data_IF_442936446699
#
_entry.id   IF_442936446699
#
_cell.length_a   1.000
_cell.length_b   1.000
_cell.length_c   1.000
_cell.angle_alpha   90.00
_cell.angle_beta   90.00
_cell.angle_gamma   90.00
#
_symmetry.space_group_name_H-M   'P 1'
#
loop_
_entity.id
_entity.type
_entity.pdbx_description
1 polymer ?
#
# COMPACT_ATOMS: atom_id res chain seq x y z
N UNK A 1 -11.27 9.23 -14.83
CA UNK A 1 -11.06 10.64 -14.50
C UNK A 1 -10.16 10.44 -14.04
N UNK A 2 -9.06 11.54 -13.83
CA UNK A 2 -8.05 11.57 -13.09
C UNK A 2 -8.52 11.55 -11.81
N UNK A 3 -7.76 11.26 -10.36
CA UNK A 3 -7.54 10.70 -8.72
C UNK A 3 -7.63 12.72 -8.36
N UNK A 4 -7.52 13.71 -8.94
CA UNK A 4 -7.41 15.22 -9.01
C UNK A 4 -8.60 15.26 -9.19
N UNK A 5 -9.11 15.06 -10.22
CA UNK A 5 -10.83 15.46 -10.44
C UNK A 5 -12.04 14.70 -9.41
N UNK A 6 -11.54 13.51 -8.65
CA UNK A 6 -12.67 12.93 -8.20
C UNK A 6 -12.27 13.52 -6.93
N UNK A 7 -11.16 13.67 -6.55
CA UNK A 7 -10.85 14.04 -4.76
C UNK A 7 -11.59 15.65 -5.00
N UNK A 8 -11.30 16.36 -5.82
CA UNK A 8 -12.06 17.99 -6.16
C UNK A 8 -13.60 17.75 -6.06
N UNK A 9 -13.99 16.88 -6.64
CA UNK A 9 -15.48 16.83 -6.99
C UNK A 9 -16.49 16.22 -5.52
N UNK A 10 -15.71 15.15 -4.75
CA UNK A 10 -16.25 14.60 -3.56
C UNK A 10 -15.98 15.98 -2.61
N UNK A 11 -14.82 16.56 -2.54
CA UNK A 11 -14.80 18.14 -1.39
C UNK A 11 -15.72 18.76 -2.03
N UNK A 12 -16.17 19.11 -2.64
CA UNK A 12 -17.03 20.19 -3.52
C UNK A 12 -18.48 19.92 -2.89
N UNK A 13 -18.66 18.46 -3.48
CA UNK A 13 -19.98 17.74 -2.98
C UNK A 13 -20.12 18.12 -1.53
N UNK A 14 -19.12 17.57 -0.61
CA UNK A 14 -19.06 17.43 0.71
C UNK A 14 -19.53 19.12 0.90
N UNK A 15 -19.09 19.72 0.76
CA UNK A 15 -19.11 21.23 1.33
C UNK A 15 -20.09 21.67 0.99
N UNK A 16 -20.90 21.46 -0.75
CA UNK A 16 -21.78 22.22 -0.51
C UNK A 16 -22.98 21.82 0.30
N UNK A 17 -22.86 19.96 0.81
CA UNK A 17 -24.41 19.98 1.35
C UNK A 17 -24.30 20.46 2.42
N UNK A 18 -22.75 20.72 3.20
CA UNK A 18 -22.54 21.65 4.50
C UNK A 18 -23.26 22.68 4.51
N UNK A 19 -23.12 23.91 3.36
CA UNK A 19 -23.47 24.83 2.89
C UNK A 19 -24.76 25.23 2.88
N UNK A 20 -24.96 24.28 2.26
CA UNK A 20 -26.88 24.69 1.73
C UNK A 20 -27.59 23.72 2.78
N UNK A 21 -27.12 23.14 3.77
CA UNK A 21 -27.53 22.88 5.39
C UNK A 21 -27.50 23.66 6.10
N UNK A 22 -26.31 24.47 5.85
CA UNK A 22 -25.91 25.69 7.32
C UNK A 22 -27.07 26.76 6.21
N UNK A 23 -27.60 27.35 5.33
CA UNK A 23 -28.03 28.27 4.93
C UNK A 23 -29.33 27.69 5.29
N UNK A 24 -29.95 26.56 4.96
CA UNK A 24 -31.07 26.38 5.45
C UNK A 24 -31.56 26.18 6.87
N UNK A 25 -30.75 26.02 7.99
CA UNK A 25 -30.76 25.97 8.80
C UNK A 25 -30.63 27.49 9.51
N UNK A 26 -29.95 28.29 9.07
CA UNK A 26 -29.86 29.81 9.24
C UNK A 26 -31.11 30.36 8.71
N UNK A 27 -31.72 29.99 7.68
CA UNK A 27 -33.33 30.63 7.22
C UNK A 27 -34.27 30.21 8.32
N UNK A 28 -34.38 28.83 8.15
CA UNK A 28 -35.38 28.45 9.17
C UNK A 28 -35.41 28.77 10.93
N UNK A 29 -34.37 28.89 11.54
CA UNK A 29 -34.00 29.42 12.89
C UNK A 29 -34.61 31.24 12.43
N UNK A 30 -34.17 31.50 11.81
CA UNK A 30 -34.40 32.85 11.43
C UNK A 30 -35.89 33.44 11.08
N UNK A 31 -36.74 32.71 10.43
CA UNK A 31 -37.78 32.60 9.93
C UNK A 31 -38.77 31.94 11.46
N UNK A 32 -38.56 31.35 12.25
CA UNK A 32 -39.22 31.03 13.39
C UNK A 32 -38.97 31.63 14.57
N UNK A 33 -37.84 33.09 14.94
CA UNK A 33 -36.95 33.78 15.46
C UNK A 33 -38.42 35.20 15.15
N UNK A 34 -38.27 35.25 13.77
CA UNK A 34 -39.05 36.31 13.45
C UNK A 34 -40.67 36.08 13.50
N UNK A 35 -41.05 35.13 13.31
CA UNK A 35 -42.64 34.98 13.88
C UNK A 35 -43.11 35.46 15.37
N UNK A 36 -42.39 34.83 16.38
CA UNK A 36 -42.13 35.27 17.81
C UNK A 36 -42.07 36.00 18.30
N UNK A 37 -40.76 37.19 17.24
CA UNK A 37 -40.70 38.80 18.03
C UNK A 37 -41.68 39.44 17.34
N UNK A 38 -42.46 39.23 16.63
CA UNK A 38 -43.43 39.55 15.68
C UNK A 38 -44.72 39.47 16.51
N UNK A 39 -44.98 38.25 17.26
CA UNK A 39 -46.44 38.42 18.01
C UNK A 39 -45.87 39.20 19.50
N UNK A 40 -44.81 38.96 19.80
CA UNK A 40 -44.32 39.86 21.17
C UNK A 40 -44.15 41.09 20.87
N UNK A 41 -44.16 41.63 19.72
CA UNK A 41 -44.34 42.99 19.45
C UNK A 41 -45.43 43.38 19.11
N UNK A 42 -46.16 42.79 18.56
CA UNK A 42 -48.30 42.86 18.42
C UNK A 42 -48.73 43.45 19.97
N UNK A 43 -48.39 42.64 20.58
CA UNK A 43 -48.93 42.22 22.19
C UNK A 43 -48.25 43.82 22.98
N UNK A 44 -47.05 43.99 22.68
CA UNK A 44 -46.49 45.26 23.39
C UNK A 44 -47.20 46.57 22.83
N UNK A 45 -47.33 46.81 21.49
CA UNK A 45 -48.22 47.92 20.86
C UNK A 45 -49.21 48.27 21.52
N UNK A 46 -50.22 46.72 21.29
CA UNK A 46 -51.77 46.63 22.37
C UNK A 46 -51.94 46.94 23.43
N UNK A 47 -50.82 46.47 24.68
CA UNK A 47 -50.55 47.02 25.44
C UNK A 47 -50.11 48.81 25.84
N UNK A 48 -49.27 49.37 24.65
CA UNK A 48 -49.21 51.00 24.95
C UNK A 48 -50.35 51.61 24.37
N UNK A 49 -51.09 51.54 22.93
CA UNK A 49 -52.18 52.06 22.83
C UNK A 49 -53.22 51.52 23.92
N UNK A 50 -53.58 50.61 25.13
CA UNK A 50 -54.36 50.45 26.04
C UNK A 50 -53.82 51.10 27.01
N UNK A 51 -52.76 50.99 27.40
CA UNK A 51 -52.49 52.14 28.50
C UNK A 51 -52.68 53.68 28.32
N UNK A 52 -52.41 54.22 27.02
CA UNK A 52 -53.21 55.29 26.09
C UNK A 52 -54.38 55.71 26.38
N UNK A 53 -54.91 54.64 26.20
CA UNK A 53 -56.45 54.75 26.10
C UNK A 53 -57.05 54.77 28.05
N UNK A 54 -56.61 53.61 28.60
CA UNK A 54 -56.93 53.97 29.99
C UNK A 54 -56.67 54.50 31.50
N UNK A 55 -55.37 54.74 30.87
CA UNK A 55 -54.23 55.49 32.28
C UNK A 55 -54.04 56.84 31.51
N UNK A 56 -53.64 57.26 30.66
CA UNK A 56 -53.59 58.89 30.17
C UNK A 56 -54.75 59.16 29.59
N UNK A 57 -56.23 58.56 29.76
CA UNK A 57 -57.22 59.05 29.19
C UNK A 57 -57.36 59.54 27.88
N UNK A 58 -56.53 59.46 27.08
CA UNK A 58 -56.46 59.72 25.57
C UNK A 58 -57.64 59.49 25.22
N UNK A 59 -58.49 60.69 24.68
CA UNK A 59 -59.64 60.07 23.65
C UNK A 59 -59.69 59.45 22.94
N UNK A 60 -60.49 58.14 22.71
CA UNK A 60 -60.27 57.76 21.18
C UNK A 60 -60.37 58.32 20.00
N UNK A 61 -60.69 59.65 19.76
CA UNK A 61 -60.86 60.05 18.06
C UNK A 61 -59.71 60.50 18.14
N UNK A 62 -58.85 60.72 19.19
CA UNK A 62 -57.45 61.36 19.30
C UNK A 62 -56.41 60.19 18.72
N UNK A 63 -56.51 58.76 19.19
CA UNK A 63 -55.92 57.31 18.65
C UNK A 63 -56.92 57.27 17.47
N UNK A 64 -57.38 57.26 17.05
CA UNK A 64 -58.10 57.02 15.76
C UNK A 64 -57.83 58.08 14.67
N UNK A 65 -57.03 59.32 15.14
CA UNK A 65 -56.83 60.19 14.34
C UNK A 65 -55.34 60.13 14.14
N UNK A 66 -54.58 59.60 14.71
CA UNK A 66 -53.35 58.87 14.66
C UNK A 66 -53.07 58.28 13.69
N UNK A 67 -53.73 56.85 14.30
CA UNK A 67 -53.76 55.96 13.26
C UNK A 67 -54.36 56.24 12.03
N UNK A 68 -55.09 57.24 11.65
CA UNK A 68 -55.45 57.11 10.21
C UNK A 68 -54.50 58.38 10.23
N UNK A 69 -54.16 59.07 10.32
CA UNK A 69 -52.63 59.87 10.04
C UNK A 69 -51.72 59.41 9.65
N UNK A 70 -51.00 58.56 9.93
CA UNK A 70 -49.87 57.48 10.12
C UNK A 70 -49.50 56.99 8.65
N UNK A 71 -48.36 57.30 7.76
CA UNK A 71 -48.16 56.93 6.65
C UNK A 71 -48.47 55.21 6.60
N UNK A 72 -48.45 54.50 5.56
CA UNK A 72 -48.58 53.39 5.54
C UNK A 72 -50.24 52.65 6.18
N UNK A 73 -51.14 53.81 7.07
CA UNK A 73 -52.47 53.27 7.58
C UNK A 73 -52.70 51.51 7.02
N UNK A 74 -52.82 51.00 5.59
CA UNK A 74 -53.11 50.16 5.50
C UNK A 74 -52.62 49.00 6.16
N UNK A 75 -51.08 49.09 6.56
CA UNK A 75 -50.54 47.83 7.13
C UNK A 75 -50.39 48.14 8.64
N UNK A 76 -50.75 49.19 9.49
CA UNK A 76 -51.04 49.48 10.75
C UNK A 76 -51.45 48.57 11.43
N UNK A 77 -50.98 48.26 12.65
CA UNK A 77 -51.16 47.86 13.58
C UNK A 77 -52.74 47.99 14.43
N UNK A 78 -54.12 47.29 13.79
CA UNK A 78 -55.34 47.20 14.29
C UNK A 78 -55.50 46.67 15.63
N UNK A 79 -55.55 47.80 16.76
CA UNK A 79 -56.00 47.08 17.98
C UNK A 79 -57.56 47.51 18.46
N UNK A 80 -58.25 46.28 18.78
CA UNK A 80 -59.38 46.80 19.44
C UNK A 80 -59.63 46.00 21.20
N UNK A 81 -60.32 46.66 21.94
CA UNK A 81 -60.64 46.88 23.08
C UNK A 81 -61.90 46.40 23.51
N UNK A 82 -61.77 45.00 24.11
CA UNK A 82 -63.65 44.99 24.52
C UNK A 82 -63.18 44.66 26.13
N UNK A 83 -64.40 44.84 26.63
CA UNK A 83 -64.73 44.44 27.95
C UNK A 83 -64.81 42.83 28.06
N UNK A 84 -65.80 42.34 28.87
CA UNK A 84 -65.52 40.19 28.84
C UNK A 84 -66.35 40.03 28.67
N UNK A 85 -67.77 41.41 28.55
CA UNK A 85 -68.97 40.89 28.03
C UNK A 85 -69.18 41.18 26.54
N UNK A 86 -68.11 41.17 26.02
CA UNK A 86 -68.12 41.76 24.15
C UNK A 86 -68.83 42.77 23.91
N UNK A 87 -68.74 44.09 24.80
CA UNK A 87 -68.70 45.15 24.25
C UNK A 87 -67.28 46.31 23.75
N UNK A 88 -67.49 46.72 22.85
CA UNK A 88 -66.68 47.42 21.94
C UNK A 88 -66.25 48.52 23.01
N UNK A 89 -65.24 49.02 23.48
CA UNK A 89 -64.53 49.76 23.78
C UNK A 89 -63.93 50.73 23.22
N UNK A 90 -62.91 50.48 22.41
CA UNK A 90 -61.75 50.86 21.08
C UNK A 90 -61.73 50.34 20.54
N UNK A 91 -61.72 50.75 18.88
CA UNK A 91 -61.32 50.39 18.12
C UNK A 91 -60.14 51.30 17.34
N UNK A 92 -59.24 50.82 16.24
CA UNK A 92 -58.51 51.88 15.50
C UNK A 92 -58.81 52.23 14.32
N UNK A 93 -59.92 51.14 13.77
CA UNK A 93 -60.20 51.29 12.41
C UNK A 93 -62.05 50.36 12.32
N UNK A 94 -62.59 51.65 12.86
CA UNK A 94 -63.98 51.50 12.92
C UNK A 94 -64.63 50.68 11.92
N UNK A 95 -64.12 51.40 10.61
CA UNK A 95 -64.78 51.22 9.23
C UNK A 95 -64.47 50.13 8.34
N UNK A 96 -63.13 49.59 8.93
CA UNK A 96 -62.08 48.55 8.36
C UNK A 96 -61.66 47.34 9.57
N UNK A 97 -62.69 46.57 9.93
CA UNK A 97 -62.40 45.67 11.02
C UNK A 97 -62.00 44.34 10.01
N UNK A 98 -60.52 44.51 10.28
CA UNK A 98 -60.03 43.06 10.01
C UNK A 98 -59.99 41.62 10.18
N UNK A 99 -60.78 41.46 11.52
CA UNK A 99 -59.95 40.22 12.41
C UNK A 99 -61.63 39.72 12.39
N UNK A 100 -62.98 40.77 12.42
CA UNK A 100 -64.11 40.28 12.90
C UNK A 100 -64.11 39.40 14.23
N UNK A 101 -63.87 40.05 15.33
CA UNK A 101 -64.20 39.65 16.50
C UNK A 101 -65.47 38.96 16.72
N UNK A 102 -65.54 37.68 16.99
CA UNK A 102 -66.29 36.81 17.56
C UNK A 102 -66.47 36.83 19.18
N UNK A 103 -67.64 36.52 19.45
CA UNK A 103 -68.23 36.32 21.24
C UNK A 103 -67.11 34.38 21.09
N UNK A 104 -67.23 33.93 20.13
CA UNK A 104 -66.27 32.82 20.59
C UNK A 104 -65.06 33.09 20.76
N UNK A 105 -64.32 34.15 19.65
CA UNK A 105 -62.73 34.09 20.37
C UNK A 105 -62.42 34.88 21.60
N UNK A 106 -63.40 35.96 21.68
CA UNK A 106 -63.06 36.69 23.65
C UNK A 106 -62.95 35.84 24.36
N UNK A 107 -64.36 34.56 24.29
CA UNK A 107 -64.40 33.26 25.30
C UNK A 107 -62.83 32.49 25.39
N UNK A 108 -62.63 32.53 24.67
CA UNK A 108 -61.20 31.99 24.27
C UNK A 108 -60.25 32.09 24.61
N UNK A 109 -60.05 33.89 24.69
CA UNK A 109 -58.86 34.86 25.61
C UNK A 109 -59.07 34.61 26.68
N UNK A 110 -60.32 35.12 27.46
CA UNK A 110 -60.63 34.79 28.41
C UNK A 110 -60.23 33.42 29.73
N UNK A 111 -60.60 32.59 28.29
CA UNK A 111 -60.33 31.07 29.19
C UNK A 111 -58.62 30.60 29.13
N UNK A 112 -58.26 31.22 27.85
CA UNK A 112 -56.41 30.81 27.67
C UNK A 112 -55.76 31.66 28.23
N UNK A 113 -56.43 32.81 28.62
CA UNK A 113 -55.47 34.01 28.97
C UNK A 113 -54.99 34.81 27.23
N UNK A 114 -54.37 34.38 26.54
CA UNK A 114 -54.02 34.60 25.40
C UNK A 114 -54.00 33.34 24.02
N UNK A 115 -54.56 34.10 23.00
CA UNK A 115 -54.23 32.87 21.92
C UNK A 115 -53.24 34.26 20.49
N UNK A 116 -52.41 33.05 20.09
CA UNK A 116 -52.11 33.99 18.93
C UNK A 116 -52.80 33.01 17.92
N UNK A 117 -52.44 33.59 16.55
CA UNK A 117 -53.47 32.99 15.28
C UNK A 117 -53.07 33.68 14.16
N UNK A 118 -53.43 33.18 12.75
CA UNK A 118 -52.95 34.16 11.55
C UNK A 118 -54.53 33.53 10.93
N UNK A 119 -54.85 34.65 10.25
CA UNK A 119 -55.84 34.54 9.32
C UNK A 119 -56.06 35.67 8.06
N UNK A 120 -55.34 34.81 6.88
CA UNK A 120 -54.91 35.12 5.68
C UNK A 120 -53.60 35.53 5.74
N UNK A 121 -53.05 36.85 5.46
CA UNK A 121 -51.88 37.40 5.60
C UNK A 121 -51.80 38.23 7.39
N UNK A 122 -52.59 38.37 8.10
CA UNK A 122 -52.56 39.02 8.79
C UNK A 122 -51.82 37.60 10.30
N UNK A 123 -51.02 38.47 11.31
CA UNK A 123 -50.83 37.69 12.23
C UNK A 123 -51.52 38.52 13.52
N UNK A 124 -52.28 37.56 14.31
CA UNK A 124 -53.28 38.26 15.40
C UNK A 124 -52.75 37.51 16.59
N UNK A 125 -53.11 38.34 17.61
CA UNK A 125 -52.93 38.23 18.97
C UNK A 125 -54.05 38.82 19.90
N UNK A 126 -54.56 38.00 20.62
CA UNK A 126 -55.79 38.11 21.77
C UNK A 126 -55.27 38.03 23.22
N UNK A 127 -55.01 38.60 23.83
CA UNK A 127 -54.91 38.36 25.55
C UNK A 127 -55.64 39.28 26.81
N UNK A 128 -55.38 39.07 27.82
CA UNK A 128 -56.20 39.21 28.86
C UNK A 128 -55.35 40.53 29.56
N UNK A 129 -55.54 41.35 30.12
CA UNK A 129 -54.97 42.92 30.18
C UNK A 129 -55.73 43.44 31.47
N UNK A 130 -55.32 43.23 32.67
CA UNK A 130 -55.56 43.97 33.92
C UNK A 130 -55.84 45.31 34.43
N UNK A 131 -56.35 46.08 34.12
CA UNK A 131 -56.10 47.48 34.62
C UNK A 131 -57.10 48.06 35.63
N UNK A 132 -56.27 48.56 37.34
CA UNK A 132 -57.01 48.82 38.11
C UNK A 132 -58.07 47.66 38.77
N UNK A 133 -58.05 46.99 39.18
CA UNK A 133 -58.70 45.25 39.33
C UNK A 133 -59.77 44.87 38.12
N UNK A 134 -60.23 45.99 37.05
CA UNK A 134 -60.93 45.37 35.86
C UNK A 134 -60.40 44.66 35.14
N UNK A 135 -60.69 43.45 33.78
CA UNK A 135 -60.62 42.67 33.03
C UNK A 135 -61.36 43.64 31.76
N UNK A 136 -60.05 43.46 30.93
CA UNK A 136 -59.80 43.84 29.50
C UNK A 136 -59.33 43.00 28.27
N UNK A 137 -60.20 42.63 27.24
CA UNK A 137 -59.69 41.63 26.11
C UNK A 137 -59.05 42.84 25.08
N UNK A 138 -58.03 42.66 24.89
CA UNK A 138 -57.49 43.26 23.77
C UNK A 138 -56.74 42.51 22.43
N UNK A 139 -57.28 42.66 21.50
CA UNK A 139 -57.08 42.01 20.45
C UNK A 139 -56.13 43.03 19.25
N UNK A 140 -54.81 42.58 18.63
CA UNK A 140 -54.10 43.01 17.96
C UNK A 140 -53.67 42.48 16.74
N UNK A 141 -54.00 42.97 15.13
CA UNK A 141 -53.31 42.05 14.22
C UNK A 141 -53.15 43.04 13.26
N UNK A 142 -51.74 42.67 12.05
CA UNK A 142 -51.23 43.29 11.13
C UNK A 142 -50.55 41.97 10.36
N UNK A 143 -50.04 42.71 8.87
CA UNK A 143 -49.32 42.11 8.52
C UNK A 143 -47.37 42.58 8.15
N UNK A 144 -47.13 41.29 8.56
CA UNK A 144 -45.28 41.61 9.26
C UNK A 144 -45.04 41.72 7.55
N UNK A 145 -44.95 42.95 6.63
CA UNK A 145 -44.10 42.67 5.05
C UNK A 145 -43.23 43.56 5.85
N UNK A 146 -42.38 44.06 6.84
CA UNK A 146 -41.21 44.28 7.06
C UNK A 146 -39.74 43.12 7.41
N UNK A 147 -40.93 42.08 7.95
CA UNK A 147 -40.03 40.84 8.75
C UNK A 147 -39.76 40.14 6.94
N UNK A 148 -40.94 39.87 6.60
CA UNK A 148 -41.48 39.27 5.14
C UNK A 148 -39.97 39.58 4.03
N UNK A 149 -40.11 40.97 3.92
CA UNK A 149 -38.66 41.76 3.40
C UNK A 149 -37.60 41.31 4.08
N UNK A 150 -37.40 41.13 5.08
CA UNK A 150 -35.96 40.96 5.72
C UNK A 150 -35.83 39.54 5.38
N UNK A 151 -36.93 38.41 5.62
CA UNK A 151 -36.68 37.19 5.09
C UNK A 151 -36.54 37.04 3.44
N UNK A 152 -36.82 37.72 2.55
CA UNK A 152 -36.49 37.73 1.60
C UNK A 152 -34.92 38.32 1.02
N UNK A 153 -34.43 39.63 1.46
CA UNK A 153 -33.27 39.58 1.21
C UNK A 153 -32.89 38.60 2.06
N UNK A 154 -32.75 38.09 2.81
CA UNK A 154 -31.81 37.01 3.97
C UNK A 154 -31.59 35.55 3.18
N UNK A 155 -33.08 35.47 2.13
CA UNK A 155 -32.58 34.46 1.39
C UNK A 155 -31.68 34.49 0.29
N UNK A 156 -31.82 35.85 -0.54
CA UNK A 156 -30.49 36.22 -1.66
C UNK A 156 -29.52 35.95 -1.48
N UNK A 157 -29.17 37.11 0.23
CA UNK A 157 -27.82 36.72 0.79
C UNK A 157 -27.29 35.39 0.90
N UNK A 158 -28.14 34.71 1.84
CA UNK A 158 -27.93 32.75 1.58
C UNK A 158 -27.52 32.22 0.15
N UNK A 159 -28.21 32.45 -0.61
CA UNK A 159 -28.06 31.63 -1.72
C UNK A 159 -26.16 32.26 -2.40
N UNK A 160 -26.66 33.69 -2.84
CA UNK A 160 -25.39 34.05 -3.25
C UNK A 160 -24.01 34.00 -2.28
N UNK A 161 -23.85 33.90 -1.15
CA UNK A 161 -22.82 33.29 -0.35
C UNK A 161 -22.40 31.75 -0.42
N UNK A 162 -23.44 31.27 -0.69
CA UNK A 162 -23.91 29.44 -1.11
C UNK A 162 -23.42 29.43 -2.30
N UNK A 163 -23.36 30.33 -3.24
CA UNK A 163 -22.90 30.03 -4.80
C UNK A 163 -20.88 30.22 -4.81
N UNK A 164 -21.24 31.65 -3.91
CA UNK A 164 -19.67 32.04 -4.01
C UNK A 164 -18.85 31.13 -3.20
N UNK A 165 -19.10 30.95 -1.95
CA UNK A 165 -18.42 29.42 -0.79
C UNK A 165 -18.22 27.93 -2.16
N UNK A 166 -19.32 27.82 -2.81
CA UNK A 166 -19.09 26.49 -3.45
C UNK A 166 -18.12 26.74 -5.00
N UNK A 167 -18.26 27.90 -5.48
CA UNK A 167 -16.96 28.51 -6.40
C UNK A 167 -15.67 28.57 -5.93
N UNK A 168 -15.46 28.67 -4.61
CA UNK A 168 -14.07 29.07 -4.12
C UNK A 168 -13.60 27.93 -3.80
N UNK A 169 -14.46 26.56 -3.43
CA UNK A 169 -14.16 25.05 -2.79
C UNK A 169 -13.69 25.04 -4.17
N UNK A 170 -14.52 24.86 -5.12
CA UNK A 170 -13.97 24.06 -6.49
C UNK A 170 -12.37 24.69 -6.38
N UNK A 171 -11.89 26.02 -6.49
CA UNK A 171 -11.02 26.46 -7.21
C UNK A 171 -9.84 26.05 -6.23
N UNK A 172 -9.78 26.26 -4.69
CA UNK A 172 -9.41 25.61 -3.63
C UNK A 172 -9.18 23.98 -3.83
N UNK A 173 -10.35 23.33 -3.72
CA UNK A 173 -9.30 22.06 -3.94
C UNK A 173 -8.85 21.85 -5.25
N UNK A 174 -9.28 21.79 -6.06
CA UNK A 174 -8.41 21.76 -7.24
C UNK A 174 -6.76 22.36 -7.04
N UNK A 175 -6.86 23.33 -6.74
CA UNK A 175 -5.69 24.14 -6.41
C UNK A 175 -4.50 22.56 -5.24
N UNK A 176 -5.07 22.56 -4.10
CA UNK A 176 -4.69 21.70 -3.36
C UNK A 176 -4.68 20.58 -3.89
N UNK A 177 -5.22 19.97 -4.42
CA UNK A 177 -5.20 18.52 -5.34
C UNK A 177 -3.91 18.22 -6.36
N UNK A 178 -4.20 19.68 -6.89
CA UNK A 178 -2.68 19.22 -8.02
C UNK A 178 -0.93 19.67 -7.43
N UNK A 179 -1.94 20.17 -6.14
CA UNK A 179 -0.11 20.53 -5.54
C UNK A 179 0.55 18.94 -4.81
N UNK A 180 -0.73 18.79 -4.35
CA UNK A 180 -0.48 17.34 -3.34
C UNK A 180 -0.07 16.11 -3.98
N UNK A 181 -0.98 15.96 -5.41
CA UNK A 181 -0.45 14.58 -6.06
C UNK A 181 0.48 15.04 -7.49
N UNK A 182 1.10 16.31 -6.71
CA UNK A 182 2.51 16.51 -7.77
C UNK A 182 3.75 15.54 -7.91
N UNK A 183 4.01 15.27 -6.41
CA UNK A 183 5.17 14.03 -6.31
C UNK A 183 5.22 12.90 -7.05
N UNK A 184 3.70 11.96 -6.56
CA UNK A 184 3.49 10.99 -7.70
C UNK A 184 3.37 11.23 -9.18
N UNK A 185 2.55 12.28 -10.11
CA UNK A 185 3.04 12.89 -11.02
C UNK A 185 4.79 12.39 -11.93
N UNK A 186 5.32 13.37 -11.03
CA UNK A 186 7.02 13.02 -11.20
C UNK A 186 7.24 11.99 -11.48
N UNK A 187 7.08 10.91 -10.09
CA UNK A 187 7.42 9.84 -9.95
C UNK A 187 7.09 8.57 -11.00
N UNK A 188 5.55 9.09 -11.88
CA UNK A 188 5.42 8.45 -13.13
C UNK A 188 6.19 8.60 -14.35
N UNK A 189 6.46 9.85 -13.90
CA UNK A 189 7.49 10.46 -15.22
C UNK A 189 9.26 9.65 -15.28
N UNK A 190 9.42 9.58 -14.07
CA UNK A 190 10.92 8.93 -13.37
C UNK A 190 10.35 7.62 -13.80
N UNK A 191 9.34 6.95 -13.71
CA UNK A 191 9.42 5.82 -13.41
C UNK A 191 9.43 4.99 -15.46
N UNK A 192 8.51 6.01 -16.14
CA UNK A 192 8.62 5.86 -17.64
C UNK A 192 9.48 6.17 -17.95
N UNK A 193 10.43 6.34 -18.01
CA UNK A 193 12.14 7.27 -18.34
C UNK A 193 12.84 5.96 -18.18
N UNK A 194 12.36 4.57 -17.00
CA UNK A 194 13.36 3.55 -16.46
C UNK A 194 13.25 2.84 -18.04
N UNK A 195 14.27 2.27 -18.28
CA UNK A 195 15.07 0.84 -19.39
C UNK A 195 16.26 0.34 -18.27
N UNK A 196 15.96 -0.53 -19.20
CA UNK A 196 16.98 -1.88 -18.77
C UNK A 196 18.55 -1.37 -19.23
N UNK A 197 18.69 -0.28 -20.09
CA UNK A 197 19.84 0.41 -19.98
C UNK A 197 20.45 1.53 -19.01
N UNK A 198 19.37 2.17 -17.99
CA UNK A 198 19.67 3.04 -17.07
C UNK A 198 18.81 2.85 -15.66
N UNK A 199 18.87 1.47 -15.43
CA UNK A 199 18.38 1.02 -13.88
C UNK A 199 19.24 1.36 -13.05
N UNK A 200 20.10 2.60 -12.86
CA UNK A 200 20.96 3.42 -11.93
C UNK A 200 20.00 5.03 -11.56
N UNK A 201 18.99 5.00 -12.36
CA UNK A 201 17.98 6.02 -12.20
C UNK A 201 17.71 5.61 -10.96
N UNK A 202 17.10 6.57 -9.90
CA UNK A 202 16.39 6.54 -8.33
C UNK A 202 15.49 7.73 -8.80
N UNK A 203 13.96 6.95 -8.21
CA UNK A 203 13.11 7.67 -8.42
C UNK A 203 13.63 9.17 -6.87
N UNK A 204 12.80 10.65 -7.20
CA UNK A 204 13.48 11.87 -6.30
C UNK A 204 12.59 11.41 -5.34
N UNK A 205 13.42 11.46 -3.83
CA UNK A 205 12.49 11.24 -2.81
C UNK A 205 11.51 13.08 -2.46
N UNK A 206 10.50 12.98 -2.19
CA UNK A 206 9.65 13.81 -1.93
C UNK A 206 9.75 14.11 -0.40
N UNK A 207 9.38 15.55 -0.45
CA UNK A 207 9.19 15.70 1.62
C UNK A 207 9.97 15.90 3.00
N UNK A 208 11.16 15.11 2.20
CA UNK A 208 12.29 15.01 3.09
C UNK A 208 11.96 13.89 3.47
N UNK A 209 11.16 12.80 3.15
CA UNK A 209 11.11 10.90 3.61
C UNK A 209 10.12 11.16 4.19
N UNK A 210 9.19 11.90 5.07
CA UNK A 210 8.51 11.74 5.47
C UNK A 210 7.19 11.41 5.92
N UNK A 211 6.54 11.23 4.68
CA UNK A 211 5.41 10.87 4.24
C UNK A 211 5.09 9.70 3.55
N UNK A 212 3.64 9.12 3.55
CA UNK A 212 3.54 7.53 2.18
C UNK A 212 4.15 7.72 1.42
N UNK A 213 4.22 9.36 0.74
CA UNK A 213 4.36 8.56 -0.38
C UNK A 213 6.12 8.56 -1.06
N UNK A 214 6.71 9.49 0.19
CA UNK A 214 8.27 9.14 0.63
C UNK A 214 8.53 7.72 0.53
N UNK A 215 7.71 7.45 1.40
CA UNK A 215 7.67 6.00 2.07
C UNK A 215 7.68 4.60 0.59
N UNK A 216 6.53 5.25 -0.16
CA UNK A 216 6.38 4.69 -1.49
C UNK A 216 7.73 4.82 -2.06
N UNK A 217 8.20 5.76 -2.40
CA UNK A 217 9.33 6.44 -3.14
C UNK A 217 10.92 5.78 -2.81
N UNK A 218 10.92 5.57 -1.59
CA UNK A 218 11.87 4.37 -0.75
C UNK A 218 11.66 3.21 -1.22
N UNK A 219 10.36 2.41 -1.05
CA UNK A 219 10.37 1.45 -1.31
C UNK A 219 10.39 0.91 -3.27
N UNK A 220 10.02 1.58 -3.58
CA UNK A 220 10.32 1.69 -5.30
C UNK A 220 11.91 1.50 -5.89
N UNK A 221 12.37 2.66 -5.13
CA UNK A 221 14.23 2.92 -4.89
C UNK A 221 14.85 1.41 -4.74
N UNK A 222 14.69 0.67 -3.28
CA UNK A 222 14.71 -0.71 -3.01
C UNK A 222 14.70 -1.82 -4.07
N UNK A 223 13.46 -1.61 -4.67
CA UNK A 223 13.04 -2.71 -5.92
C UNK A 223 13.71 -2.56 -6.83
N UNK A 224 14.21 -1.34 -7.39
CA UNK A 224 15.46 -0.94 -8.20
C UNK A 224 16.66 -0.99 -7.95
N UNK A 225 17.06 -1.40 -7.23
CA UNK A 225 18.52 -1.56 -6.47
C UNK A 225 18.44 -2.89 -6.34
N UNK A 226 17.75 -3.97 -6.08
CA UNK A 226 18.02 -5.22 -6.37
C UNK A 226 17.72 -5.49 -8.03
N UNK A 227 16.83 -5.37 -8.68
CA UNK A 227 16.65 -5.17 -9.83
C UNK A 227 18.41 -5.45 -11.13
N UNK A 228 18.60 -3.88 -10.44
CA UNK A 228 19.86 -3.96 -10.85
C UNK A 228 21.21 -4.61 -10.56
N UNK A 229 21.07 -5.06 -9.19
CA UNK A 229 22.00 -5.89 -8.41
C UNK A 229 21.93 -7.37 -9.45
N UNK A 230 20.36 -7.55 -9.61
CA UNK A 230 20.45 -8.78 -10.69
C UNK A 230 20.87 -9.35 -12.33
N UNK A 231 20.28 -7.74 -12.60
CA UNK A 231 20.80 -7.74 -13.81
C UNK A 231 22.21 -7.32 -14.43
N UNK A 232 23.15 -6.90 -13.25
CA UNK A 232 24.26 -6.75 -13.18
C UNK A 232 25.24 -7.96 -13.07
N UNK A 233 25.10 -9.01 -12.36
CA UNK A 233 25.30 -10.23 -11.89
C UNK A 233 24.69 -10.94 -13.23
N UNK A 234 23.94 -10.68 -14.13
CA UNK A 234 23.20 -12.09 -14.98
C UNK A 234 24.34 -10.93 -16.51
N UNK A 235 24.79 -9.62 -16.90
CA UNK A 235 25.74 -9.04 -17.37
C UNK A 235 27.35 -9.91 -17.42
N UNK A 236 27.46 -9.57 -16.11
CA UNK A 236 28.97 -10.20 -15.75
C UNK A 236 29.01 -11.67 -16.14
N UNK A 237 28.08 -12.54 -15.87
CA UNK A 237 27.64 -14.05 -15.86
C UNK A 237 27.76 -14.73 -17.45
N UNK A 238 26.94 -13.54 -18.30
CA UNK A 238 27.33 -13.73 -19.60
C UNK A 238 28.47 -13.25 -20.33
N UNK A 239 29.07 -12.38 -20.08
CA UNK A 239 30.62 -11.94 -20.08
C UNK A 239 31.41 -13.00 -19.70
N UNK A 240 31.64 -13.81 -18.56
CA UNK A 240 32.57 -14.65 -18.55
C UNK A 240 32.21 -15.83 -18.91
N UNK A 241 31.22 -16.39 -19.24
CA UNK A 241 30.66 -17.26 -20.31
C UNK A 241 31.33 -17.41 -21.02
N UNK A 242 30.71 -16.17 -21.94
CA UNK A 242 31.99 -15.86 -23.09
C UNK A 242 33.00 -15.72 -23.44
N UNK A 243 33.94 -15.68 -22.60
CA UNK A 243 35.05 -15.46 -22.09
C UNK A 243 36.10 -17.05 -22.17
N UNK A 244 35.22 -17.66 -21.32
CA UNK A 244 35.21 -18.88 -20.74
C UNK A 244 34.96 -20.25 -21.68
N UNK A 245 34.08 -19.89 -22.91
CA UNK A 245 34.04 -20.89 -24.06
C UNK A 245 34.94 -20.36 -25.18
N UNK A 246 35.32 -19.60 -25.22
CA UNK A 246 36.04 -18.78 -26.45
C UNK A 246 37.43 -19.48 -26.53
N UNK A 247 38.07 -19.19 -25.06
CA UNK A 247 39.63 -19.44 -24.96
C UNK A 247 39.89 -20.93 -25.57
N UNK A 248 39.07 -22.08 -24.65
CA UNK A 248 39.64 -23.24 -25.12
C UNK A 248 39.21 -23.32 -26.55
N UNK A 249 38.05 -22.91 -27.08
CA UNK A 249 37.65 -23.37 -28.78
C UNK A 249 38.88 -22.35 -29.45
N UNK A 250 39.46 -21.43 -29.15
CA UNK A 250 40.47 -20.72 -30.13
C UNK A 250 41.95 -21.80 -30.35
N UNK A 251 41.92 -22.37 -28.68
CA UNK A 251 43.21 -23.64 -28.52
C UNK A 251 43.10 -24.46 -29.42
N UNK A 252 41.83 -25.09 -29.85
CA UNK A 252 41.17 -26.50 -30.77
C UNK A 252 41.49 -25.52 -32.03
N UNK A 253 40.88 -24.56 -32.43
CA UNK A 253 41.06 -24.12 -34.02
C UNK A 253 42.77 -23.72 -34.28
N UNK A 254 43.44 -23.28 -33.40
CA UNK A 254 44.73 -22.98 -33.90
C UNK A 254 45.58 -24.68 -33.60
N UNK A 255 45.52 -25.73 -32.71
CA UNK A 255 46.14 -26.64 -32.80
C UNK A 255 45.65 -27.32 -34.50
N UNK A 256 44.53 -27.48 -34.58
CA UNK A 256 43.94 -28.01 -35.96
C UNK A 256 44.56 -27.12 -37.03
N UNK A 257 44.77 -25.83 -37.05
CA UNK A 257 45.46 -25.12 -38.12
C UNK A 257 47.19 -25.36 -38.11
N UNK A 258 47.34 -25.47 -37.38
CA UNK A 258 49.03 -25.76 -37.17
C UNK A 258 49.68 -27.24 -37.30
N UNK A 259 48.16 -27.80 -37.12
CA UNK A 259 48.55 -29.60 -37.72
C UNK A 259 48.57 -29.88 -39.50
N UNK A 260 47.30 -28.63 -39.89
CA UNK A 260 47.15 -28.72 -41.46
C UNK A 260 47.91 -27.85 -42.37
N UNK A 261 49.00 -26.81 -41.59
CA UNK A 261 50.11 -26.37 -42.42
C UNK A 261 51.37 -26.54 -42.12
N UNK A 262 51.39 -27.77 -41.75
CA UNK A 262 53.22 -28.23 -41.82
C UNK A 262 52.84 -30.16 -42.04
N UNK A 263 53.87 -30.47 -42.77
CA UNK A 263 53.72 -31.59 -42.69
C UNK A 263 55.10 -31.97 -41.18
N UNK A 264 54.30 -33.07 -40.63
CA UNK A 264 54.59 -33.31 -39.40
C UNK A 264 54.65 -35.51 -39.21
N UNK A 265 55.69 -35.74 -38.10
CA UNK A 265 55.67 -37.08 -37.70
C UNK A 265 54.35 -37.36 -37.64
N UNK A 266 53.84 -39.11 -37.58
CA UNK A 266 52.50 -39.64 -37.29
C UNK A 266 52.55 -39.83 -35.85
N UNK A 267 53.54 -38.99 -34.93
CA UNK A 267 53.38 -39.15 -33.44
C UNK A 267 52.53 -37.76 -32.88
N UNK A 268 53.73 -36.69 -33.75
CA UNK A 268 53.17 -35.21 -33.68
C UNK A 268 51.69 -34.76 -34.08
N UNK A 269 51.26 -35.45 -34.86
CA UNK A 269 49.84 -35.25 -35.33
C UNK A 269 48.59 -36.13 -34.45
N UNK A 270 49.19 -37.14 -33.76
CA UNK A 270 48.79 -37.87 -32.38
C UNK A 270 48.01 -37.10 -31.55
N UNK A 271 49.77 -36.39 -30.89
CA UNK A 271 49.67 -35.58 -30.29
C UNK A 271 48.65 -34.38 -30.31
N UNK A 272 48.81 -33.43 -31.49
CA UNK A 272 47.81 -32.38 -31.61
C UNK A 272 46.69 -32.93 -31.31
N UNK A 273 46.17 -34.10 -32.35
CA UNK A 273 44.62 -34.90 -32.17
C UNK A 273 44.48 -35.17 -30.57
N UNK A 274 44.98 -35.52 -30.04
CA UNK A 274 44.48 -36.09 -27.92
C UNK A 274 44.66 -34.23 -27.60
N UNK A 275 45.56 -33.85 -27.89
CA UNK A 275 45.33 -32.51 -27.42
C UNK A 275 44.18 -31.14 -27.52
N UNK A 276 43.37 -31.19 -28.98
CA UNK A 276 42.57 -30.89 -29.20
C UNK A 276 41.00 -31.51 -28.73
N UNK A 277 41.27 -32.60 -28.73
CA UNK A 277 40.19 -33.78 -28.21
C UNK A 277 40.33 -33.50 -26.74
N UNK A 278 40.84 -33.15 -26.06
CA UNK A 278 41.47 -32.80 -24.44
C UNK A 278 40.62 -31.55 -24.24
N UNK A 279 40.71 -30.48 -24.72
CA UNK A 279 39.83 -29.19 -24.77
C UNK A 279 38.92 -29.67 -25.25
N UNK A 280 38.26 -30.20 -26.52
CA UNK A 280 36.88 -30.35 -26.55
C UNK A 280 36.27 -30.86 -25.98
N UNK A 281 36.40 -31.92 -25.10
CA UNK A 281 36.26 -32.34 -23.76
C UNK A 281 35.88 -31.74 -22.39
N UNK A 282 37.03 -30.83 -22.53
CA UNK A 282 36.73 -29.54 -21.42
C UNK A 282 35.45 -28.66 -22.22
N UNK A 283 35.26 -28.19 -23.08
CA UNK A 283 34.09 -27.61 -23.58
C UNK A 283 33.26 -28.16 -23.40
N UNK A 284 32.44 -29.33 -23.19
CA UNK A 284 31.66 -30.09 -23.38
C UNK A 284 31.35 -30.59 -22.05
N UNK A 285 32.64 -30.32 -20.80
CA UNK A 285 32.21 -30.33 -19.32
C UNK A 285 31.83 -28.86 -18.88
N UNK A 286 32.21 -27.45 -19.74
CA UNK A 286 31.87 -26.54 -19.75
C UNK A 286 29.99 -26.25 -19.65
N UNK A 287 30.03 -26.83 -20.95
CA UNK A 287 28.47 -26.99 -21.04
C UNK A 287 27.39 -27.11 -20.46
N UNK A 288 28.07 -28.23 -20.21
CA UNK A 288 27.27 -29.68 -19.47
C UNK A 288 26.86 -28.69 -17.83
N UNK A 289 28.15 -27.80 -17.31
CA UNK A 289 27.73 -27.11 -16.02
C UNK A 289 27.00 -26.03 -15.99
N UNK A 290 27.30 -25.18 -17.43
CA UNK A 290 26.33 -23.88 -17.28
C UNK A 290 25.00 -24.59 -17.57
N UNK A 291 24.53 -25.61 -18.36
CA UNK A 291 23.16 -26.12 -18.42
C UNK A 291 22.50 -26.48 -17.48
N UNK A 292 23.53 -27.60 -16.13
CA UNK A 292 22.72 -27.94 -14.98
C UNK A 292 22.54 -26.12 -14.14
N UNK A 293 23.27 -25.24 -14.18
CA UNK A 293 22.96 -23.90 -13.41
C UNK A 293 22.29 -23.40 -14.02
N UNK A 294 21.76 -23.49 -14.75
CA UNK A 294 20.42 -22.80 -15.95
C UNK A 294 19.60 -23.79 -15.41
N UNK A 295 19.43 -25.27 -15.44
CA UNK A 295 18.60 -25.95 -14.94
C UNK A 295 18.24 -25.49 -13.65
N UNK A 296 18.89 -25.13 -12.80
CA UNK A 296 18.82 -24.96 -11.31
C UNK A 296 17.98 -23.49 -10.80
N UNK A 297 18.06 -22.75 -12.15
CA UNK A 297 17.89 -21.65 -12.20
C UNK A 297 15.98 -21.98 -12.40
N UNK A 298 15.45 -22.81 -12.61
CA UNK A 298 13.73 -23.26 -12.70
C UNK A 298 13.09 -22.78 -11.96
N UNK A 299 12.09 -22.57 -12.03
CA UNK A 299 11.42 -22.24 -10.77
C UNK A 299 11.28 -23.67 -9.98
N UNK A 300 11.11 -23.78 -8.74
CA UNK A 300 11.06 -24.64 -7.91
C UNK A 300 10.04 -25.87 -8.21
N UNK A 301 8.32 -25.44 -8.53
CA UNK A 301 7.68 -25.70 -8.52
C UNK A 301 7.66 -26.76 -10.04
N UNK A 302 8.59 -26.32 -10.74
CA UNK A 302 8.64 -27.19 -11.95
C UNK A 302 9.40 -28.81 -12.01
N UNK A 303 10.22 -28.79 -10.76
CA UNK A 303 11.13 -29.81 -10.36
C UNK A 303 10.54 -30.92 -9.99
N UNK A 304 10.55 -31.84 -10.37
CA UNK A 304 9.96 -32.96 -9.59
C UNK A 304 10.67 -33.58 -8.42
N UNK A 305 10.13 -33.58 -7.19
CA UNK A 305 11.12 -34.45 -5.91
C UNK A 305 10.20 -35.85 -6.09
N UNK A 306 11.14 -36.35 -5.43
CA UNK A 306 10.99 -37.67 -4.91
C UNK A 306 11.63 -37.96 -3.53
N UNK A 307 11.14 -38.85 -2.61
CA UNK A 307 11.79 -39.83 -1.90
C UNK A 307 13.30 -40.23 -2.26
N UNK A 308 14.52 -40.01 -1.56
CA UNK A 308 15.63 -40.23 -2.12
C UNK A 308 16.28 -41.03 -0.93
N UNK A 309 17.21 -41.64 -0.63
CA UNK A 309 18.24 -41.88 0.33
C UNK A 309 19.52 -41.24 0.12
N UNK A 310 19.89 -40.59 0.99
CA UNK A 310 21.49 -40.06 0.53
C UNK A 310 22.71 -41.04 0.51
N UNK A 311 22.28 -42.10 1.34
CA UNK A 311 23.61 -43.52 1.04
C UNK A 311 23.53 -43.65 0.15
N UNK A 312 22.52 -44.27 -1.05
CA UNK A 312 22.28 -44.59 -2.50
C UNK A 312 22.53 -43.96 -3.43
N UNK A 313 22.50 -42.20 -3.05
CA UNK A 313 22.84 -41.52 -4.04
C UNK A 313 24.27 -41.08 -3.79
N UNK A 314 24.72 -41.22 -2.72
CA UNK A 314 26.48 -41.14 -2.23
C UNK A 314 26.80 -42.41 -2.96
N UNK A 315 26.83 -43.37 -3.11
CA UNK A 315 27.68 -44.68 -3.67
C UNK A 315 27.15 -44.64 -5.17
N UNK A 316 25.93 -43.90 -5.55
CA UNK A 316 26.14 -43.48 -7.15
C UNK A 316 27.41 -42.84 -7.67
N UNK A 317 27.04 -41.62 -6.81
CA UNK A 317 27.76 -40.51 -7.04
C UNK A 317 29.45 -41.11 -7.13
N UNK A 318 29.91 -41.78 -6.01
CA UNK A 318 31.24 -42.13 -5.91
C UNK A 318 31.54 -43.60 -7.31
N UNK A 319 30.50 -43.75 -7.53
CA UNK A 319 30.83 -44.82 -8.76
C UNK A 319 30.99 -43.92 -9.82
N UNK A 320 30.18 -43.47 -9.99
CA UNK A 320 30.18 -42.57 -11.38
C UNK A 320 31.49 -41.89 -11.37
N UNK A 321 32.23 -40.86 -10.50
CA UNK A 321 33.34 -40.14 -10.20
C UNK A 321 34.46 -41.55 -10.37
N UNK A 322 34.66 -42.42 -9.49
CA UNK A 322 34.92 -43.11 -9.83
C UNK A 322 36.02 -44.60 -11.24
N UNK A 323 34.52 -44.42 -11.54
CA UNK A 323 34.63 -45.15 -13.38
C UNK A 323 34.76 -43.72 -14.53
N UNK A 324 34.56 -42.56 -13.98
CA UNK A 324 35.68 -41.44 -14.81
C UNK A 324 37.47 -41.40 -14.17
N UNK A 325 37.47 -41.52 -13.27
CA UNK A 325 38.86 -40.96 -12.51
C UNK A 325 39.44 -42.11 -11.36
N UNK A 326 39.62 -43.40 -12.37
CA UNK A 326 40.02 -44.82 -11.32
C UNK A 326 41.27 -43.90 -10.28
N UNK A 327 42.11 -43.18 -10.59
CA UNK A 327 42.96 -42.63 -9.60
C UNK A 327 42.02 -41.95 -8.10
N UNK A 328 40.68 -41.40 -8.66
CA UNK A 328 40.23 -41.20 -7.24
C UNK A 328 39.88 -42.02 -5.89
N UNK A 329 40.42 -41.39 -4.59
CA UNK A 329 39.75 -42.66 -3.48
C UNK A 329 38.74 -42.21 -3.09
N UNK A 330 37.41 -42.27 -2.95
CA UNK A 330 36.83 -41.79 -2.01
C UNK A 330 35.80 -43.10 -0.92
N UNK A 331 36.16 -42.37 0.63
CA UNK A 331 35.67 -42.90 1.72
C UNK A 331 34.66 -42.71 2.33
N UNK A 332 33.63 -43.86 2.18
CA UNK A 332 32.19 -43.47 2.58
C UNK A 332 32.23 -43.58 4.39
N UNK A 333 31.69 -42.83 4.74
CA UNK A 333 31.84 -43.37 6.72
C UNK A 333 30.29 -43.26 6.99
N UNK A 334 29.66 -43.82 7.79
CA UNK A 334 28.49 -44.16 8.08
C UNK A 334 28.92 -43.70 9.83
N UNK A 335 28.57 -42.65 10.32
CA UNK A 335 29.11 -42.64 11.75
C UNK A 335 27.97 -43.28 12.85
N UNK A 336 26.82 -43.86 12.40
CA UNK A 336 26.11 -44.42 13.12
C UNK A 336 25.01 -45.72 11.90
N UNK A 337 24.51 -46.88 12.50
CA UNK A 337 23.83 -47.47 11.80
C UNK A 337 22.53 -46.91 11.97
N UNK A 338 21.78 -46.25 10.82
CA UNK A 338 20.80 -45.83 10.83
C UNK A 338 19.33 -46.90 11.27
N UNK A 339 19.22 -46.89 12.91
CA UNK A 339 18.05 -47.23 13.01
C UNK A 339 16.63 -47.46 12.31
N UNK A 340 16.37 -46.47 11.27
CA UNK A 340 15.42 -45.70 10.92
C UNK A 340 15.59 -45.10 9.23
N UNK A 341 15.29 -45.66 8.05
CA UNK A 341 15.75 -45.69 6.80
C UNK A 341 15.17 -43.83 6.70
N UNK A 342 14.41 -43.30 7.36
CA UNK A 342 13.48 -41.95 7.27
C UNK A 342 14.38 -41.10 7.20
N UNK A 343 15.43 -41.34 8.60
CA UNK A 343 16.38 -40.27 9.09
C UNK A 343 17.86 -39.77 7.74
N UNK A 344 17.89 -40.44 7.07
CA UNK A 344 18.20 -40.60 5.60
C UNK A 344 18.19 -40.30 4.39
N UNK A 345 16.54 -40.10 4.72
CA UNK A 345 15.95 -39.82 3.80
C UNK A 345 15.52 -38.35 3.30
N UNK A 346 15.88 -37.89 2.21
CA UNK A 346 14.98 -36.60 1.52
C UNK A 346 13.94 -36.33 0.27
N UNK A 347 13.16 -35.45 0.55
CA UNK A 347 12.39 -35.21 -0.65
C UNK A 347 13.41 -34.07 -1.52
N UNK A 348 13.61 -35.04 -2.75
CA UNK A 348 14.71 -34.48 -3.88
C UNK A 348 14.91 -34.69 -5.24
N UNK A 349 15.29 -33.69 -6.09
CA UNK A 349 15.50 -34.93 -7.15
C UNK A 349 16.78 -35.29 -7.42
N UNK A 350 17.11 -35.93 -7.82
CA UNK A 350 17.93 -37.38 -7.73
C UNK A 350 19.18 -36.76 -8.34
N UNK A 351 18.74 -36.24 -9.92
CA UNK A 351 19.87 -35.61 -10.89
C UNK A 351 20.85 -34.82 -10.26
N UNK A 352 19.73 -33.17 -9.78
CA UNK A 352 20.52 -32.07 -9.30
C UNK A 352 21.26 -32.94 -7.66
N UNK A 353 20.75 -32.81 -6.90
CA UNK A 353 21.73 -33.94 -5.80
C UNK A 353 23.10 -34.51 -5.48
N UNK A 354 22.34 -35.42 -6.98
CA UNK A 354 24.00 -36.17 -7.90
C UNK A 354 24.95 -35.11 -8.21
N UNK A 355 24.71 -34.35 -8.53
CA UNK A 355 25.80 -33.34 -9.32
C UNK A 355 26.30 -32.77 -8.11
N UNK A 356 25.52 -32.00 -7.20
CA UNK A 356 26.35 -31.42 -6.18
C UNK A 356 27.29 -32.29 -5.81
N UNK A 357 27.18 -33.62 -4.93
CA UNK A 357 27.39 -34.53 -4.47
C UNK A 357 28.72 -34.92 -5.57
N UNK A 358 28.59 -34.80 -6.64
CA UNK A 358 29.90 -35.43 -7.19
C UNK A 358 30.76 -34.20 -7.03
N UNK A 359 30.27 -33.32 -7.21
CA UNK A 359 31.17 -31.51 -7.53
C UNK A 359 31.78 -31.35 -5.98
N UNK A 360 31.05 -31.77 -5.08
CA UNK A 360 31.87 -32.05 -3.69
C UNK A 360 33.20 -32.44 -3.25
N UNK A 361 32.80 -34.24 -3.77
CA UNK A 361 33.60 -35.26 -3.81
C UNK A 361 34.98 -34.99 -4.82
N UNK A 362 34.68 -34.63 -6.05
CA UNK A 362 35.49 -34.62 -6.69
C UNK A 362 36.59 -33.06 -6.51
N UNK A 363 36.02 -32.06 -6.15
CA UNK A 363 36.81 -31.07 -4.92
C UNK A 363 37.37 -31.23 -4.35
N UNK A 364 37.12 -32.46 -3.34
CA UNK A 364 37.74 -33.07 -1.98
C UNK A 364 39.36 -34.02 -2.43
N UNK A 365 38.97 -34.98 -3.58
CA UNK A 365 39.81 -35.28 -4.39
C UNK A 365 40.85 -34.62 -4.89
N UNK A 366 40.92 -33.46 -5.97
CA UNK A 366 40.81 -32.67 -6.79
C UNK A 366 42.00 -32.02 -6.05
N UNK A 367 42.01 -31.36 -4.71
CA UNK A 367 42.94 -30.71 -3.82
C UNK A 367 43.56 -31.52 -3.29
N UNK A 368 43.27 -32.65 -2.78
CA UNK A 368 44.15 -33.31 -1.79
C UNK A 368 45.37 -34.23 -2.83
N UNK A 369 46.34 -34.11 -2.04
CA UNK A 369 47.63 -35.09 -2.64
C UNK A 369 47.44 -36.37 -2.33
N UNK A 370 46.88 -37.08 -1.50
CA UNK A 370 46.69 -38.23 -1.55
C UNK A 370 45.78 -38.68 -2.83
N UNK A 371 44.99 -37.76 -3.48
CA UNK A 371 43.59 -37.78 -3.77
C UNK A 371 42.30 -38.56 -3.43
N UNK A 372 42.48 -38.52 -2.70
CA UNK A 372 40.76 -39.18 -1.29
C UNK A 372 40.24 -37.81 -0.76
N UNK A 373 38.86 -38.12 -0.80
CA UNK A 373 38.18 -37.43 0.06
C UNK A 373 37.00 -38.23 0.59
N UNK A 374 36.97 -37.93 1.86
CA UNK A 374 35.98 -38.32 2.88
C UNK A 374 34.97 -38.37 3.30
N UNK A 375 34.19 -38.76 3.24
CA UNK A 375 32.44 -38.36 2.77
C UNK A 375 32.09 -39.26 4.82
N UNK A 376 31.33 -38.65 5.07
CA UNK A 376 30.32 -38.97 6.15
C UNK A 376 29.22 -38.19 6.43
N UNK A 377 28.00 -39.57 6.95
CA UNK A 377 26.81 -39.24 6.80
C UNK A 377 26.43 -39.74 8.15
N UNK A 378 25.60 -38.64 8.88
CA UNK A 378 25.29 -38.23 10.30
C UNK A 378 23.71 -37.81 9.55
N UNK A 379 23.05 -37.50 11.20
CA UNK A 379 21.38 -37.27 11.45
C UNK A 379 21.19 -36.58 12.74
N UNK A 380 20.76 -35.66 12.50
CA UNK A 380 20.22 -35.24 13.79
C UNK A 380 18.51 -35.37 14.25
N UNK A 381 17.83 -34.52 14.92
CA UNK A 381 16.22 -35.01 14.89
C UNK A 381 15.44 -34.39 13.84
N UNK A 382 16.04 -33.36 12.55
CA UNK A 382 15.28 -32.46 11.69
C UNK A 382 16.23 -32.83 10.69
N UNK A 383 17.62 -33.22 10.52
CA UNK A 383 17.87 -33.06 9.41
C UNK A 383 19.33 -34.12 9.37
N UNK A 384 19.69 -34.46 8.06
CA UNK A 384 20.77 -35.15 7.63
C UNK A 384 21.98 -34.29 7.26
N UNK A 385 22.68 -34.64 7.65
CA UNK A 385 24.37 -34.16 7.86
C UNK A 385 25.34 -34.63 7.19
N UNK A 386 25.91 -33.98 6.00
CA UNK A 386 26.68 -34.27 5.11
C UNK A 386 27.72 -34.14 5.19
N UNK A 387 28.95 -34.76 5.84
CA UNK A 387 30.71 -33.82 5.77
C UNK A 387 31.08 -34.66 4.69
N UNK A 388 31.96 -33.63 3.41
CA UNK A 388 32.80 -33.83 2.62
C UNK A 388 33.96 -32.95 2.70
N UNK A 389 35.37 -34.17 3.38
CA UNK A 389 36.25 -33.82 4.27
C UNK A 389 37.40 -34.11 3.06
N UNK A 390 38.62 -33.43 3.04
CA UNK A 390 39.60 -33.53 2.42
C UNK A 390 41.49 -33.07 3.08
N UNK A 391 42.03 -33.81 2.97
CA UNK A 391 43.55 -32.96 3.49
C UNK A 391 44.70 -32.58 2.20
N UNK A 392 43.68 -31.41 1.61
CA UNK A 392 44.54 -30.60 0.63
C UNK A 392 44.79 -29.48 0.83
N UNK A 393 45.40 -28.30 0.18
CA UNK A 393 45.76 -27.52 0.13
C UNK A 393 44.89 -26.10 1.51
N UNK A 394 44.13 -26.39 0.84
CA UNK A 394 42.97 -25.50 1.62
C UNK A 394 42.34 -24.39 0.99
N UNK A 395 41.50 -23.59 1.38
CA UNK A 395 41.23 -22.22 0.90
C UNK A 395 41.50 -21.30 2.35
N UNK A 396 42.42 -20.15 1.62
CA UNK A 396 42.62 -18.65 2.40
C UNK A 396 41.64 -18.54 2.95
N UNK A 397 41.56 -17.63 3.70
CA UNK A 397 40.03 -17.04 4.67
C UNK A 397 39.68 -15.51 3.83
N UNK A 398 40.76 -14.94 3.20
CA UNK A 398 40.18 -14.06 2.59
C UNK A 398 39.12 -14.62 0.99
N UNK A 399 39.38 -15.78 0.72
CA UNK A 399 39.12 -15.98 -0.43
C UNK A 399 37.41 -16.81 -0.20
N UNK A 400 37.18 -17.26 0.91
CA UNK A 400 36.12 -18.20 1.68
C UNK A 400 34.83 -17.37 1.13
N UNK A 401 34.53 -16.08 1.86
CA UNK A 401 33.09 -15.45 1.17
C UNK A 401 32.95 -15.53 -0.34
N UNK A 402 33.78 -16.02 -1.19
CA UNK A 402 33.47 -15.63 -2.57
C UNK A 402 33.43 -17.11 -3.36
N UNK A 403 33.87 -18.14 -2.26
CA UNK A 403 34.25 -19.29 -3.25
C UNK A 403 32.75 -20.35 -3.93
N UNK A 404 31.61 -19.76 -3.42
CA UNK A 404 30.36 -19.69 -4.03
C UNK A 404 29.83 -19.03 -4.72
N UNK A 405 30.31 -17.55 -5.66
CA UNK A 405 30.43 -17.10 -6.50
C UNK A 405 30.56 -17.58 -8.21
N UNK A 406 29.87 -17.77 -8.76
CA UNK A 406 29.90 -18.28 -10.50
C UNK A 406 31.54 -17.72 -10.70
N UNK A 407 31.88 -18.58 -11.05
CA UNK A 407 33.32 -18.57 -12.53
C UNK A 407 34.79 -17.86 -11.03
N UNK A 408 34.15 -18.05 -10.20
CA UNK A 408 35.14 -17.62 -8.83
C UNK A 408 36.54 -18.45 -8.90
N UNK A 409 37.60 -18.35 -8.97
CA UNK A 409 38.66 -18.58 -8.81
C UNK A 409 39.60 -18.40 -7.71
N UNK A 410 39.95 -18.90 -6.51
CA UNK A 410 40.76 -18.55 -5.43
C UNK A 410 42.04 -18.89 -5.72
N UNK A 411 43.28 -18.02 -4.53
CA UNK A 411 44.92 -17.90 -5.31
C UNK A 411 45.19 -19.14 -5.53
N UNK A 412 44.51 -20.54 -5.42
CA UNK A 412 44.97 -21.59 -5.87
C UNK A 412 44.55 -21.80 -7.14
N UNK A 413 44.75 -21.16 -8.14
CA UNK A 413 43.95 -21.64 -9.48
C UNK A 413 45.28 -22.43 -9.76
N UNK A 414 46.11 -22.53 -10.20
CA UNK A 414 47.54 -22.98 -10.54
C UNK A 414 47.11 -24.69 -10.19
N UNK A 415 46.77 -24.98 -9.15
CA UNK A 415 46.35 -26.71 -8.65
C UNK A 415 45.93 -26.59 -9.23
N UNK A 416 45.08 -26.64 -9.85
CA UNK A 416 44.07 -28.03 -10.43
C UNK A 416 43.13 -27.16 -11.61
N UNK A 417 42.54 -27.71 -12.86
CA UNK A 417 41.53 -27.40 -14.10
C UNK A 417 40.42 -27.18 -13.31
N UNK A 418 39.84 -25.80 -13.54
CA UNK A 418 38.14 -26.04 -13.28
C UNK A 418 37.47 -24.96 -13.45
N UNK A 419 36.32 -24.62 -13.83
CA UNK A 419 35.94 -23.44 -14.24
C UNK A 419 35.32 -22.58 -13.20
N UNK A 420 34.66 -22.44 -11.92
CA UNK A 420 34.51 -21.59 -10.86
C UNK A 420 32.92 -21.87 -11.02
N UNK A 421 32.27 -22.94 -11.72
CA UNK A 421 31.21 -23.03 -11.52
C UNK A 421 30.40 -24.27 -10.55
N UNK A 422 31.01 -25.05 -10.46
CA UNK A 422 30.92 -26.33 -9.04
C UNK A 422 30.08 -25.92 -8.01
N UNK A 423 30.96 -25.10 -7.13
CA UNK A 423 30.61 -24.76 -5.95
C UNK A 423 29.33 -24.21 -5.73
N UNK A 424 29.15 -22.89 -6.59
CA UNK A 424 28.08 -21.84 -6.93
C UNK A 424 26.61 -22.96 -7.47
N UNK A 425 26.92 -23.99 -8.04
CA UNK A 425 25.85 -25.05 -8.76
C UNK A 425 25.33 -26.19 -7.78
N UNK A 426 26.23 -26.29 -6.91
CA UNK A 426 26.54 -26.96 -5.79
C UNK A 426 24.93 -26.24 -4.40
N UNK A 427 25.76 -24.55 -4.25
CA UNK A 427 24.91 -24.02 -3.08
C UNK A 427 23.88 -23.97 -3.85
N UNK A 428 23.92 -23.74 -4.75
CA UNK A 428 22.48 -23.50 -5.64
C UNK A 428 21.05 -24.59 -5.63
N UNK A 429 21.52 -25.65 -5.93
CA UNK A 429 21.37 -27.14 -6.38
C UNK A 429 20.80 -27.40 -4.12
N UNK A 430 21.75 -27.28 -3.37
CA UNK A 430 20.99 -27.70 -1.67
C UNK A 430 20.23 -26.55 -1.70
N UNK A 431 19.97 -25.16 -1.58
CA UNK A 431 19.07 -24.17 -1.06
C UNK A 431 17.73 -24.88 -1.94
N UNK A 432 17.60 -25.04 -3.17
CA UNK A 432 16.34 -25.48 -3.85
C UNK A 432 16.05 -26.93 -2.98
N UNK A 433 16.76 -27.60 -2.15
CA UNK A 433 16.20 -28.56 -1.56
C UNK A 433 16.05 -28.19 -0.25
N UNK A 434 15.89 -26.55 -0.09
CA UNK A 434 15.45 -26.46 1.77
C UNK A 434 16.95 -26.93 2.66
N UNK A 435 17.98 -26.74 2.15
CA UNK A 435 19.09 -26.91 2.89
C UNK A 435 20.54 -26.44 2.98
N UNK A 436 21.59 -26.17 3.80
CA UNK A 436 22.10 -25.24 4.11
C UNK A 436 23.20 -25.95 3.83
N UNK A 437 24.37 -25.39 3.14
CA UNK A 437 26.01 -25.53 3.00
C UNK A 437 27.03 -24.27 3.44
N UNK A 438 28.12 -25.33 4.53
CA UNK A 438 28.77 -24.46 5.35
C UNK A 438 30.31 -24.93 4.90
N UNK A 439 31.41 -24.02 5.13
CA UNK A 439 32.72 -24.54 4.60
C UNK A 439 33.69 -24.15 5.87
N UNK A 440 34.52 -25.13 5.86
CA UNK A 440 35.80 -24.53 6.95
C UNK A 440 36.65 -25.36 6.63
N UNK A 441 37.74 -24.52 6.31
CA UNK A 441 39.32 -24.52 5.17
C UNK A 441 40.10 -23.81 6.22
N UNK A 442 41.54 -24.60 6.58
CA UNK A 442 42.66 -23.74 6.96
C UNK A 442 43.05 -23.85 5.47
N UNK A 443 44.65 -22.66 5.25
CA UNK A 443 45.55 -23.23 4.29
C UNK A 443 46.57 -24.19 5.18
N UNK A 444 46.56 -25.42 4.01
CA UNK A 444 47.54 -26.48 4.72
C UNK A 444 47.03 -27.74 5.27
N UNK A 445 45.46 -27.45 6.13
CA UNK A 445 44.95 -28.32 6.98
C UNK A 445 44.20 -29.10 6.03
N UNK A 446 43.56 -28.60 5.09
CA UNK A 446 42.51 -28.89 4.15
C UNK A 446 40.76 -28.28 4.10
N UNK A 447 40.21 -29.11 3.42
CA UNK A 447 38.78 -28.06 3.37
C UNK A 447 37.34 -29.31 3.88
N UNK A 448 36.49 -28.98 4.75
CA UNK A 448 35.68 -29.36 5.32
C UNK A 448 33.83 -28.96 4.58
N UNK A 449 33.34 -29.21 3.76
CA UNK A 449 31.96 -28.82 3.53
C UNK A 449 31.07 -29.45 4.21
N UNK A 450 30.56 -28.85 4.96
CA UNK A 450 29.04 -29.39 5.81
C UNK A 450 27.89 -28.96 4.76
N UNK A 451 26.96 -30.17 4.51
CA UNK A 451 25.66 -30.05 3.94
C UNK A 451 24.77 -30.71 5.39
N UNK A 452 23.74 -29.93 5.06
CA UNK A 452 22.75 -29.72 6.40
C UNK A 452 20.97 -29.64 5.27
N UNK A 453 20.35 -31.05 4.86
CA UNK A 453 18.88 -31.13 4.05
C UNK A 453 17.66 -31.80 5.13
N UNK A 454 16.80 -31.52 5.75
CA UNK A 454 15.67 -31.71 5.90
C UNK A 454 15.39 -33.45 5.69
N UNK A 455 15.44 -34.24 6.58
CA UNK A 455 14.95 -35.34 6.24
C UNK A 455 13.26 -35.67 6.04
N UNK A 456 13.23 -36.33 5.71
CA UNK A 456 11.22 -36.79 6.28
C UNK A 456 11.28 -36.84 7.57
N UNK A 457 10.16 -36.22 7.56
CA UNK A 457 9.22 -36.16 9.31
C UNK A 457 9.24 -38.02 9.64
N UNK A 458 9.96 -38.43 10.80
CA UNK A 458 9.75 -39.45 10.83
C UNK A 458 8.30 -39.49 11.57
N UNK A 459 7.17 -40.33 10.87
CA UNK A 459 6.07 -40.84 11.38
C UNK A 459 6.29 -41.73 12.77
N UNK A 460 6.43 -41.07 13.81
CA UNK A 460 6.43 -42.24 14.88
C UNK A 460 5.79 -41.24 16.25
N UNK A 461 4.67 -42.30 15.73
CA UNK A 461 3.63 -42.19 17.46
C UNK A 461 3.07 -41.01 18.07
N UNK A 462 2.07 -40.42 16.85
CA UNK A 462 1.14 -39.90 18.02
C UNK A 462 0.00 -40.59 18.37
N UNK A 463 0.60 -41.25 19.50
CA UNK A 463 -0.51 -41.71 20.08
C UNK A 463 -1.20 -40.58 21.21
N UNK A 464 -2.82 -40.57 20.84
CA UNK A 464 -3.54 -39.77 21.13
C UNK A 464 -3.71 -39.12 22.75
#
# INVERSE_FOLDING_TARGET
MKIRSRLTMVFTLLFAVIFIGFAFFTYYSSAANREDEYYKRLRQLAVTKTNLLLDAKVAPGVLQLIYKNTPNNLFQEEVAIYDTFFNLLYHDAVDIDKIKETRAMINTIVTNGEIEFKQGQLQAVGFLYMYKGDQYVITAAAKDEYGLAKMANLRFILILATLGSITLTVFAGYFFAKQALKPVADMIDDVEELSASNLDLRLTIPNNGKDEIAELAITFNQMLDRLEHSFSSQKEFVSHLSHELRTPLATVIAELEIALNKERTADQYRESIVQALNDARRLTRLSTSLLDLANANYDPTQISFKELRLDELLLDARQELTGKQPGYKVSLIFDHDAEDDDLITVLGNEYLLKTAFINLIENGCKFSANQESVISISYDLHKSVLRFSDTGIGIPEADLPNIFQPFFRGSNETFADGNGIGLALTQKIITIHNGEISVFSRTGEGTTFLIELPHLPVLGNLHF
#
